data_IF_453483522769
#
_entry.id   IF_453483522769
#
_cell.length_a   1.000
_cell.length_b   1.000
_cell.length_c   1.000
_cell.angle_alpha   90.00
_cell.angle_beta   90.00
_cell.angle_gamma   90.00
#
_symmetry.space_group_name_H-M   'P 1'
#
loop_
_entity.id
_entity.type
_entity.pdbx_description
1 polymer ?
#
# COMPACT_ATOMS: atom_id res chain seq x y z
N UNK A 1 -4.38 19.31 -1.33
CA UNK A 1 -4.63 18.25 -1.38
C UNK A 1 -4.36 17.29 0.50
N UNK A 2 -5.66 17.05 0.72
CA UNK A 2 -5.60 16.71 2.06
C UNK A 2 -4.91 15.31 2.17
N UNK A 3 -3.94 14.62 2.94
CA UNK A 3 -3.30 13.27 2.42
C UNK A 3 -4.52 12.52 3.13
N UNK A 4 -5.30 12.27 2.46
CA UNK A 4 -6.30 10.93 3.03
C UNK A 4 -6.15 9.51 3.15
N UNK A 5 -6.02 8.98 3.76
CA UNK A 5 -5.74 7.57 3.68
C UNK A 5 -6.62 6.43 3.01
N UNK A 6 -5.87 6.38 1.72
CA UNK A 6 -6.78 5.30 0.78
C UNK A 6 -7.55 4.01 1.45
N UNK A 7 -8.56 4.30 1.33
CA UNK A 7 -9.80 3.08 0.87
C UNK A 7 -10.12 2.15 0.62
N UNK A 8 -10.26 0.68 0.78
CA UNK A 8 -10.52 -0.51 -0.10
C UNK A 8 -12.04 -0.68 -0.13
N UNK A 9 -11.85 -0.43 -1.58
CA UNK A 9 -13.75 -0.95 -2.18
C UNK A 9 -14.07 -2.33 -2.55
N UNK A 10 -14.29 -2.72 -1.74
CA UNK A 10 -14.85 -4.43 -2.74
C UNK A 10 -15.98 -4.39 -3.31
N UNK A 11 -16.10 -4.70 -4.42
CA UNK A 11 -17.49 -5.36 -4.96
C UNK A 11 -17.39 -6.48 -5.95
N UNK A 12 -18.21 -7.25 -5.82
CA UNK A 12 -17.79 -8.50 -6.10
C UNK A 12 -17.23 -8.14 -7.71
N UNK A 13 -16.22 -8.54 -8.02
CA UNK A 13 -15.55 -8.54 -9.64
C UNK A 13 -14.93 -9.93 -9.48
N UNK A 14 -14.07 -9.77 -11.07
CA UNK A 14 -13.48 -11.03 -11.52
C UNK A 14 -12.43 -10.68 -10.68
N UNK A 15 -11.53 -11.97 -10.04
CA UNK A 15 -10.33 -12.40 -9.22
C UNK A 15 -9.28 -11.53 -10.12
N UNK A 16 -8.69 -11.37 -11.02
CA UNK A 16 -8.07 -11.07 -12.10
C UNK A 16 -8.15 -9.00 -11.91
N UNK A 17 -9.59 -8.47 -11.51
CA UNK A 17 -9.81 -7.27 -11.31
C UNK A 17 -9.20 -7.00 -10.03
N UNK A 18 -9.59 -7.90 -9.21
CA UNK A 18 -9.38 -7.78 -7.30
C UNK A 18 -7.64 -7.80 -7.35
N UNK A 19 -6.87 -8.31 -7.80
CA UNK A 19 -5.61 -8.49 -7.52
C UNK A 19 -4.92 -7.20 -8.31
N UNK A 20 -5.73 -6.76 -9.40
CA UNK A 20 -4.74 -5.28 -9.70
C UNK A 20 -5.23 -4.11 -8.87
N UNK A 21 -6.48 -4.22 -8.40
CA UNK A 21 -7.06 -2.81 -7.32
C UNK A 21 -6.48 -3.47 -6.16
N UNK A 22 -6.01 -4.44 -5.54
CA UNK A 22 -5.08 -4.29 -4.62
C UNK A 22 -3.75 -3.89 -4.58
N UNK A 23 -3.27 -4.23 -5.64
CA UNK A 23 -1.96 -3.89 -6.11
C UNK A 23 -2.26 -2.42 -5.97
N UNK A 24 -3.18 -1.40 -6.83
CA UNK A 24 -3.07 0.09 -6.74
C UNK A 24 -3.13 -0.23 -5.38
N UNK A 25 -4.38 -0.17 -4.53
CA UNK A 25 -4.48 0.53 -3.05
C UNK A 25 -3.10 0.27 -2.15
N UNK A 26 -2.42 -0.99 -2.36
CA UNK A 26 -1.07 -0.80 -1.15
C UNK A 26 -0.04 -0.04 -1.72
N UNK A 27 -0.05 0.41 -2.95
CA UNK A 27 0.53 1.21 -3.35
C UNK A 27 0.34 2.87 -2.95
N UNK A 28 -0.37 2.87 -3.12
CA UNK A 28 -1.39 4.44 -2.44
C UNK A 28 -0.72 4.49 -1.14
N UNK A 29 -1.47 3.44 -0.19
CA UNK A 29 -0.69 3.60 1.07
C UNK A 29 0.69 3.04 1.16
N UNK A 30 1.34 2.81 0.95
CA UNK A 30 2.44 2.81 0.66
C UNK A 30 3.19 4.48 0.29
N UNK A 31 2.39 5.18 -0.61
CA UNK A 31 2.53 6.88 -0.99
C UNK A 31 1.91 7.30 0.18
N UNK A 32 1.09 7.30 0.86
CA UNK A 32 0.29 8.16 2.03
C UNK A 32 1.09 7.68 2.98
N UNK A 33 1.66 7.00 3.68
CA UNK A 33 3.21 6.62 4.59
C UNK A 33 4.37 7.17 4.44
N UNK A 34 4.53 7.66 3.13
CA UNK A 34 5.83 8.68 2.69
C UNK A 34 5.73 9.49 2.78
N UNK A 35 4.38 10.55 2.59
CA UNK A 35 4.35 11.85 2.71
C UNK A 35 4.28 11.89 4.19
N UNK A 36 3.48 11.09 4.86
CA UNK A 36 3.12 10.98 6.43
C UNK A 36 4.79 10.83 7.11
N UNK A 37 5.65 10.23 6.63
CA UNK A 37 6.94 9.98 6.84
C UNK A 37 7.50 11.33 6.91
N UNK A 38 7.60 12.50 5.82
CA UNK A 38 7.96 13.67 5.45
C UNK A 38 7.71 14.64 6.65
N UNK A 39 6.12 14.48 6.67
CA UNK A 39 5.81 15.18 7.77
C UNK A 39 6.35 14.88 9.52
N UNK A 40 6.64 13.94 9.39
CA UNK A 40 7.32 13.40 10.89
C UNK A 40 8.62 13.89 10.84
N UNK A 41 9.26 13.85 9.53
CA UNK A 41 10.65 14.41 9.58
C UNK A 41 10.75 15.90 9.62
N UNK A 42 9.82 16.71 9.09
CA UNK A 42 9.89 17.98 9.44
C UNK A 42 9.65 18.56 10.92
N UNK A 43 8.34 17.84 11.36
CA UNK A 43 7.88 18.14 12.95
C UNK A 43 9.16 17.40 14.07
N UNK A 44 10.03 16.71 13.41
CA UNK A 44 11.47 16.36 14.68
C UNK A 44 12.60 17.68 14.12
N UNK A 45 12.18 18.16 12.83
CA UNK A 45 13.35 19.59 12.99
C UNK A 45 12.96 20.73 13.89
N UNK A 46 11.39 20.66 13.91
CA UNK A 46 10.76 21.84 14.87
C UNK A 46 10.88 21.23 16.35
N UNK A 47 10.84 20.23 16.59
CA UNK A 47 10.40 19.92 18.10
C UNK A 47 12.03 20.22 18.84
N UNK A 48 11.89 20.84 19.99
CA UNK A 48 12.91 20.57 20.99
C UNK A 48 12.55 19.80 22.53
N UNK A 49 11.21 19.24 22.53
CA UNK A 49 11.22 18.88 24.02
C UNK A 49 11.24 17.43 23.66
N UNK A 50 12.32 16.85 24.25
CA UNK A 50 12.61 15.25 24.17
C UNK A 50 11.31 14.27 24.44
N UNK A 51 10.41 14.31 25.06
CA UNK A 51 9.33 13.80 25.37
C UNK A 51 8.87 13.30 23.93
N UNK A 52 8.46 14.69 23.02
CA UNK A 52 7.49 14.26 22.03
C UNK A 52 8.98 13.83 20.08
N UNK A 53 9.96 14.15 20.85
CA UNK A 53 10.91 13.87 19.95
C UNK A 53 10.82 12.59 20.02
N UNK A 54 10.80 11.54 20.93
CA UNK A 54 10.64 10.31 21.48
C UNK A 54 9.56 9.32 20.74
N UNK A 55 8.30 10.22 20.82
CA UNK A 55 7.16 10.09 20.34
C UNK A 55 7.30 9.82 18.42
N UNK A 56 7.74 10.96 18.30
CA UNK A 56 8.15 11.29 16.92
C UNK A 56 8.39 10.05 16.05
N UNK A 57 10.08 9.69 16.78
CA UNK A 57 11.16 8.76 16.51
C UNK A 57 9.88 7.72 16.52
N UNK A 58 9.53 7.41 17.66
CA UNK A 58 8.25 5.69 17.32
C UNK A 58 7.48 5.84 16.78
N UNK A 59 6.76 7.15 16.34
CA UNK A 59 6.22 6.90 15.02
C UNK A 59 6.63 6.97 13.41
N UNK A 60 7.67 7.72 13.49
CA UNK A 60 8.62 7.30 12.38
C UNK A 60 9.05 6.12 12.52
N UNK A 61 9.13 5.09 13.06
CA UNK A 61 10.03 3.68 13.02
C UNK A 61 8.57 2.90 12.45
N UNK A 62 7.55 3.60 13.28
CA UNK A 62 5.84 3.09 12.72
C UNK A 62 6.22 2.91 10.96
N UNK A 63 5.44 4.27 11.14
CA UNK A 63 5.74 4.99 9.13
C UNK A 63 6.32 4.13 8.58
N UNK A 64 7.58 3.84 8.80
CA UNK A 64 8.93 2.99 8.27
C UNK A 64 8.51 1.56 7.67
N UNK A 65 8.25 0.74 9.17
CA UNK A 65 7.90 -0.49 8.92
C UNK A 65 6.50 -0.74 7.83
N UNK A 66 5.54 0.10 7.90
CA UNK A 66 4.17 -0.02 7.07
C UNK A 66 4.80 -0.16 5.71
N UNK A 67 5.21 1.25 5.31
CA UNK A 67 5.74 1.48 3.84
C UNK A 67 6.82 0.35 3.57
N UNK A 68 7.74 -0.72 4.50
CA UNK A 68 8.12 -1.70 4.26
C UNK A 68 7.19 -2.82 3.42
N UNK A 69 6.38 -2.97 4.58
CA UNK A 69 5.27 -4.00 4.62
C UNK A 69 4.07 -4.09 3.29
N UNK A 70 3.89 -2.17 2.82
CA UNK A 70 3.36 -2.46 1.62
C UNK A 70 3.75 -2.38 0.39
N UNK A 71 5.42 -2.29 0.36
CA UNK A 71 6.46 -2.36 -0.82
C UNK A 71 6.31 -3.47 -1.13
N UNK A 72 6.67 -4.76 -0.11
CA UNK A 72 6.53 -5.87 -0.23
C UNK A 72 5.16 -6.68 -0.76
N UNK A 73 4.13 -6.47 -0.20
CA UNK A 73 2.65 -6.82 -0.60
C UNK A 73 2.44 -6.00 -2.30
N UNK A 74 2.51 -4.86 -2.66
CA UNK A 74 2.91 -4.10 -3.70
C UNK A 74 3.74 -4.63 -5.28
N UNK A 75 4.53 -5.24 -4.79
CA UNK A 75 5.78 -6.44 -5.15
C UNK A 75 4.75 -7.44 -5.56
N UNK A 76 4.88 -8.37 -4.48
CA UNK A 76 3.80 -9.46 -4.40
C UNK A 76 2.88 -9.67 -5.74
N UNK A 77 1.81 -8.65 -5.13
CA UNK A 77 0.74 -8.39 -6.61
C UNK A 77 1.21 -8.32 -7.65
N UNK A 78 2.07 -7.56 -8.06
CA UNK A 78 2.39 -7.20 -9.26
C UNK A 78 3.22 -8.31 -10.25
N UNK A 79 3.20 -9.12 -9.38
CA UNK A 79 3.75 -10.60 -9.87
C UNK A 79 2.60 -11.27 -10.01
N UNK A 80 1.66 -11.28 -9.23
CA UNK A 80 0.17 -11.98 -9.44
C UNK A 80 -0.41 -11.64 -10.66
N UNK A 81 -0.41 -10.22 -10.76
CA UNK A 81 -0.71 -9.44 -11.12
C UNK A 81 -0.72 -9.75 -13.12
N UNK A 82 0.92 -9.87 -13.36
CA UNK A 82 1.61 -10.79 -14.17
C UNK A 82 1.59 -11.76 -14.62
N UNK A 83 1.08 -12.66 -13.55
CA UNK A 83 0.31 -13.92 -13.97
C UNK A 83 -0.43 -14.06 -14.31
N UNK A 84 -1.89 -14.15 -13.58
CA UNK A 84 -3.25 -13.66 -14.47
C UNK A 84 -3.40 -13.05 -15.23
N UNK A 85 -2.59 -12.61 -16.10
CA UNK A 85 -2.93 -11.84 -17.45
C UNK A 85 -2.43 -12.91 -18.43
N UNK A 86 -1.74 -14.28 -18.06
CA UNK A 86 -1.01 -14.69 -19.21
C UNK A 86 -2.36 -15.46 -19.81
N UNK A 87 -2.29 -15.32 -20.98
CA UNK A 87 -3.27 -16.41 -21.63
C UNK A 87 -3.79 -18.08 -21.10
N UNK A 88 -2.79 -18.62 -20.58
CA UNK A 88 -3.19 -19.25 -20.01
C UNK A 88 -4.29 -19.24 -18.29
N UNK A 89 -3.75 -18.52 -17.80
CA UNK A 89 -4.61 -18.11 -16.61
C UNK A 89 -6.12 -17.14 -16.77
N UNK A 90 -5.71 -16.77 -17.87
CA UNK A 90 -7.04 -15.82 -18.53
C UNK A 90 -8.42 -17.11 -18.85
N UNK A 91 -7.30 -17.94 -19.63
CA UNK A 91 -8.23 -19.36 -20.00
C UNK A 91 -8.81 -20.47 -19.23
N UNK A 92 -8.16 -20.45 -18.13
CA UNK A 92 -8.38 -21.22 -16.66
C UNK A 92 -9.09 -20.67 -15.89
N UNK A 93 -8.85 -19.11 -15.50
CA UNK A 93 -10.26 -18.50 -15.09
C UNK A 93 -11.58 -18.22 -15.38
N UNK A 94 -11.45 -18.15 -16.75
CA UNK A 94 -12.84 -18.20 -17.95
C UNK A 94 -13.32 -18.94 -17.76
N UNK A 95 -12.82 -20.30 -17.87
CA UNK A 95 -13.59 -21.56 -17.85
C UNK A 95 -14.16 -22.28 -17.30
N UNK A 96 -14.50 -21.18 -16.13
CA UNK A 96 -15.63 -21.40 -14.82
C UNK A 96 -16.89 -21.53 -15.08
N UNK A 97 -16.82 -20.74 -16.43
CA UNK A 97 -18.54 -20.51 -16.86
C UNK A 97 -19.01 -21.77 -17.88
N UNK A 98 -19.17 -22.99 -17.38
CA UNK A 98 -19.91 -24.04 -18.03
C UNK A 98 -20.34 -25.31 -17.19
#
# INVERSE_FOLDING_TARGET
MENKKPEFAFTERPVISLVTEMRAYFQDLKSYYSIAKGEIISQLDEVTEEAKISQLHSKLQEVNDKIASFSVLGDALSIADTILHTEGMIAELSAKKV
#
